data_IF_688839767462
#
_entry.id   IF_688839767462
#
_cell.length_a   1.000
_cell.length_b   1.000
_cell.length_c   1.000
_cell.angle_alpha   90.00
_cell.angle_beta   90.00
_cell.angle_gamma   90.00
#
_symmetry.space_group_name_H-M   'P 1'
#
loop_
_entity.id
_entity.type
_entity.pdbx_description
1 polymer ?
#
# COMPACT_ATOMS: atom_id res chain seq x y z
N UNK A 1 14.48 0.39 -7.77
CA UNK A 1 13.84 0.57 -6.67
C UNK A 1 15.14 0.80 -5.21
N UNK A 2 15.21 0.94 -4.51
CA UNK A 2 15.98 1.78 -3.75
C UNK A 2 14.87 1.06 -2.28
N UNK A 3 14.94 -0.39 -1.75
CA UNK A 3 13.90 -0.74 -0.71
C UNK A 3 14.84 -0.68 0.42
N UNK A 4 14.82 0.16 1.30
CA UNK A 4 15.22 0.45 3.08
C UNK A 4 14.66 -0.80 3.62
N UNK A 5 15.29 -0.96 5.29
CA UNK A 5 14.71 -1.83 5.88
C UNK A 5 13.22 -1.09 6.26
N UNK A 6 13.24 0.13 6.55
CA UNK A 6 11.99 0.65 6.99
C UNK A 6 10.76 0.85 6.29
N UNK A 7 11.08 0.58 4.66
CA UNK A 7 10.39 0.52 3.30
C UNK A 7 9.97 -1.42 3.79
N UNK A 8 10.28 -2.26 3.99
CA UNK A 8 10.01 -3.91 4.36
C UNK A 8 9.33 -3.76 5.92
N UNK A 9 9.87 -3.13 6.99
CA UNK A 9 8.80 -2.69 8.05
C UNK A 9 7.54 -2.06 8.20
N UNK A 10 7.05 -1.10 7.17
CA UNK A 10 6.17 -0.61 6.67
C UNK A 10 5.11 -1.41 5.79
N UNK A 11 5.59 -2.35 4.98
CA UNK A 11 4.82 -3.01 3.99
C UNK A 11 4.53 -4.01 5.03
N UNK A 12 4.97 -5.15 5.91
CA UNK A 12 4.69 -5.61 6.83
C UNK A 12 3.95 -4.76 7.92
N UNK A 13 3.83 -3.63 8.15
CA UNK A 13 2.53 -3.15 9.20
C UNK A 13 0.98 -2.76 8.38
N UNK A 14 0.96 -2.87 7.16
CA UNK A 14 -0.15 -2.62 5.90
C UNK A 14 -0.22 -3.84 6.08
N UNK A 15 0.60 -5.03 5.66
CA UNK A 15 0.01 -6.47 5.75
C UNK A 15 -0.29 -7.15 6.89
N UNK A 16 -0.50 -6.77 7.96
CA UNK A 16 -1.23 -7.14 9.12
C UNK A 16 -2.59 -5.74 9.14
N UNK A 17 -2.37 -4.86 8.56
CA UNK A 17 -3.80 -3.71 9.19
C UNK A 17 -5.74 -4.42 8.70
N UNK A 18 -6.27 -4.03 10.00
CA UNK A 18 -7.10 -4.61 10.11
C UNK A 18 -8.36 -3.23 9.34
N UNK A 19 -7.94 -1.94 9.41
CA UNK A 19 -8.21 -1.04 8.84
C UNK A 19 -7.87 0.02 7.80
N UNK A 20 -9.24 1.10 7.36
CA UNK A 20 -8.74 1.72 6.10
C UNK A 20 -7.61 2.54 6.02
N UNK A 21 -6.86 2.28 5.01
CA UNK A 21 -5.52 2.81 5.14
C UNK A 21 -5.10 4.04 4.57
N UNK A 22 -4.79 5.06 5.24
CA UNK A 22 -4.72 6.39 4.45
C UNK A 22 -3.61 6.03 2.73
N UNK A 23 -4.38 6.66 1.92
CA UNK A 23 -3.07 6.78 0.30
C UNK A 23 -2.02 7.58 0.67
N UNK A 24 -1.96 8.59 1.75
CA UNK A 24 -0.93 9.74 2.30
C UNK A 24 -0.20 8.90 2.80
N UNK A 25 -0.29 7.54 3.53
CA UNK A 25 0.92 6.67 4.29
C UNK A 25 1.29 5.76 3.67
N UNK A 26 0.95 5.94 2.27
CA UNK A 26 2.23 4.59 1.49
C UNK A 26 3.49 5.25 1.33
N UNK A 27 4.59 4.61 1.82
CA UNK A 27 6.01 5.17 1.76
C UNK A 27 6.02 5.27 0.10
N UNK A 28 7.01 6.44 -0.01
CA UNK A 28 6.85 7.37 -1.66
C UNK A 28 7.99 6.26 -1.93
N UNK A 29 8.16 5.46 -1.67
CA UNK A 29 9.18 4.69 -2.37
C UNK A 29 8.26 3.30 -3.34
N UNK A 30 7.44 3.26 -2.47
CA UNK A 30 6.21 2.08 -3.18
C UNK A 30 5.20 3.15 -4.03
N UNK A 31 5.43 4.31 -4.19
CA UNK A 31 3.86 5.44 -4.45
C UNK A 31 3.75 5.09 -5.72
N UNK A 32 4.82 4.51 -6.80
CA UNK A 32 4.32 4.27 -8.05
C UNK A 32 3.55 3.32 -8.59
N UNK A 33 4.32 2.31 -7.60
CA UNK A 33 3.66 0.85 -7.70
C UNK A 33 2.33 0.61 -7.06
N UNK A 34 2.06 1.87 -6.29
CA UNK A 34 0.64 1.26 -5.52
C UNK A 34 -0.20 2.34 -6.86
N UNK A 35 -0.16 3.33 -7.45
CA UNK A 35 -0.96 3.82 -7.96
C UNK A 35 -0.85 3.17 -9.49
N UNK A 36 0.08 2.52 -9.32
CA UNK A 36 -0.54 1.82 -10.85
C UNK A 36 -1.44 0.39 -10.40
N UNK A 37 -0.87 -0.26 -9.48
CA UNK A 37 -2.21 -1.57 -8.95
C UNK A 37 -3.87 -0.80 -8.60
N UNK A 38 -3.41 0.54 -7.71
CA UNK A 38 -4.92 0.62 -7.53
C UNK A 38 -5.16 1.89 -9.03
N UNK A 39 -5.19 1.67 -10.03
CA UNK A 39 -5.71 2.23 -10.72
C UNK A 39 -6.63 1.45 -11.33
N UNK A 40 -8.19 2.20 -11.47
CA UNK A 40 -9.52 1.72 -11.78
C UNK A 40 -9.91 0.74 -10.43
N UNK A 41 -9.57 0.86 -9.19
CA UNK A 41 -10.01 0.51 -7.96
C UNK A 41 -10.57 1.65 -7.44
N UNK A 42 -11.57 1.13 -6.13
CA UNK A 42 -11.98 2.06 -5.41
C UNK A 42 -11.43 2.55 -4.41
N UNK A 43 -11.53 3.71 -4.13
CA UNK A 43 -10.92 4.33 -3.36
C UNK A 43 -12.26 4.89 -1.97
N UNK A 44 -11.76 5.28 -0.79
CA UNK A 44 -13.19 5.88 -0.41
C UNK A 44 -12.55 7.18 0.24
N UNK A 45 -13.21 8.42 -0.18
CA UNK A 45 -12.87 9.62 0.22
C UNK A 45 -13.35 9.78 1.58
N UNK A 46 -12.83 10.17 2.80
CA UNK A 46 -13.20 10.31 3.59
C UNK A 46 -12.82 11.94 4.22
N UNK A 47 -13.20 12.68 5.00
CA UNK A 47 -12.63 14.48 5.32
C UNK A 47 -11.42 14.77 4.57
N UNK A 48 -11.68 14.88 3.15
CA UNK A 48 -10.14 15.24 2.28
C UNK A 48 -9.64 14.37 2.05
N UNK A 49 -9.10 13.03 2.54
CA UNK A 49 -8.48 12.29 2.58
C UNK A 49 -8.87 11.19 1.58
N UNK A 50 -8.57 10.01 0.84
CA UNK A 50 -8.13 9.14 0.24
C UNK A 50 -7.35 7.79 0.98
N UNK A 51 -8.95 6.73 0.88
CA UNK A 51 -8.13 5.37 1.92
C UNK A 51 -8.84 4.39 0.96
N UNK A 52 -7.76 3.69 1.21
CA UNK A 52 -7.86 2.03 0.33
C UNK A 52 -8.23 0.81 1.75
N UNK A 53 -9.07 -0.06 0.95
CA UNK A 53 -9.54 -1.64 1.98
C UNK A 53 -8.64 -1.79 2.45
N UNK A 54 -8.80 -2.44 3.56
CA UNK A 54 -7.19 -3.41 4.17
C UNK A 54 -7.19 -4.86 3.60
N UNK A 55 -7.84 -5.12 3.09
CA UNK A 55 -7.95 -6.08 2.06
C UNK A 55 -7.36 -5.87 0.74
N UNK A 56 -7.66 -4.83 0.14
CA UNK A 56 -6.67 -4.53 -1.47
C UNK A 56 -5.67 -4.34 -0.74
N UNK A 57 -5.03 -3.60 -0.09
CA UNK A 57 -4.16 -3.32 0.68
C UNK A 57 -3.21 -5.00 1.47
N UNK A 58 -3.75 -5.60 1.77
CA UNK A 58 -3.05 -6.47 1.95
C UNK A 58 -2.89 -7.93 0.62
N UNK A 59 -4.02 -7.39 -0.64
CA UNK A 59 -3.50 -8.41 -1.96
C UNK A 59 -2.49 -7.38 -2.71
N UNK A 60 -2.10 -5.88 -2.52
CA UNK A 60 -1.28 -4.99 -2.98
C UNK A 60 0.41 -5.80 -2.18
N UNK A 61 0.29 -5.50 -0.96
CA UNK A 61 1.67 -5.91 -0.32
C UNK A 61 1.84 -7.35 -0.76
N UNK A 62 1.48 -8.48 -1.00
CA UNK A 62 1.71 -9.66 -1.49
C UNK A 62 2.39 -9.50 -3.01
N UNK A 63 1.81 -8.69 -3.78
CA UNK A 63 1.66 -8.57 -5.26
C UNK A 63 3.36 -8.24 -5.18
N UNK A 64 3.70 -6.73 -3.94
CA UNK A 64 4.91 -6.05 -4.38
C UNK A 64 5.69 -7.50 -3.70
N UNK A 65 5.86 -7.66 -2.32
CA UNK A 65 6.33 -8.88 -2.05
C UNK A 65 7.09 -9.84 -3.36
N UNK A 66 5.82 -10.65 -3.70
CA UNK A 66 5.86 -11.69 -4.78
C UNK A 66 7.20 -10.70 -6.09
N UNK A 67 6.68 -9.89 -6.38
CA UNK A 67 7.30 -8.88 -7.86
C UNK A 67 8.88 -8.46 -7.46
N UNK A 68 9.12 -8.69 -6.25
CA UNK A 68 10.73 -8.06 -6.06
C UNK A 68 11.34 -9.19 -5.11
N UNK A 69 10.71 -10.31 -5.10
CA UNK A 69 11.34 -11.36 -3.99
C UNK A 69 12.24 -10.68 -2.52
N UNK A 70 10.83 -9.98 -2.55
CA UNK A 70 11.12 -9.46 -0.96
C UNK A 70 11.50 -10.13 0.30
#
# INVERSE_FOLDING_TARGET
MFIRRSDIDALKALSSTSDMVNVGSIPETFKDEFDKYFFGKTLVKKQDALFAYPNDIRQWVIYIVNRYNA
#
